data_IF_553730399793
#
_entry.id   IF_553730399793
#
_cell.length_a   1.000
_cell.length_b   1.000
_cell.length_c   1.000
_cell.angle_alpha   90.00
_cell.angle_beta   90.00
_cell.angle_gamma   90.00
#
_symmetry.space_group_name_H-M   'P 1'
#
loop_
_entity.id
_entity.type
_entity.pdbx_description
1 polymer ?
#
# COMPACT_ATOMS: atom_id res chain seq x y z
N UNK A 1 4.35 22.84 17.73
CA UNK A 1 5.14 22.33 16.76
C UNK A 1 6.04 23.22 16.42
N UNK A 2 7.54 22.94 16.86
CA UNK A 2 8.58 23.44 15.99
C UNK A 2 8.85 22.87 14.64
N UNK A 3 8.82 21.50 14.45
CA UNK A 3 9.14 20.90 13.20
C UNK A 3 9.30 19.20 13.65
N UNK A 4 9.25 18.46 11.86
CA UNK A 4 9.15 17.21 12.63
C UNK A 4 10.23 16.31 11.84
N UNK A 5 10.49 15.44 12.77
CA UNK A 5 11.93 14.81 12.03
C UNK A 5 11.43 12.89 12.11
N UNK A 6 11.39 12.90 10.79
CA UNK A 6 10.89 11.54 10.22
C UNK A 6 11.79 10.54 10.16
N UNK A 7 12.02 9.71 10.69
CA UNK A 7 13.10 8.18 11.21
C UNK A 7 12.44 7.43 10.28
N UNK A 8 13.00 7.00 9.15
CA UNK A 8 12.80 6.03 8.01
C UNK A 8 13.53 4.90 7.54
N UNK A 9 12.69 3.67 7.72
CA UNK A 9 13.30 2.79 6.86
C UNK A 9 14.60 2.68 5.61
N UNK A 10 14.05 3.64 5.13
CA UNK A 10 14.13 4.11 3.78
C UNK A 10 13.12 4.60 2.97
N UNK A 11 14.13 5.33 1.94
CA UNK A 11 12.51 6.28 1.33
C UNK A 11 12.11 6.05 0.44
N UNK A 12 11.23 6.01 -0.65
CA UNK A 12 10.31 5.79 -1.86
C UNK A 12 9.38 7.19 -1.88
N UNK A 13 8.99 7.07 -3.17
CA UNK A 13 8.36 8.27 -3.43
C UNK A 13 6.78 8.27 -3.04
N UNK A 14 6.66 7.40 -2.54
CA UNK A 14 4.94 7.04 -1.92
C UNK A 14 5.21 8.05 -0.43
N UNK A 15 6.53 7.52 0.32
CA UNK A 15 6.74 7.76 1.64
C UNK A 15 7.16 8.96 1.62
N UNK A 16 7.73 9.63 0.63
CA UNK A 16 8.45 10.79 1.15
C UNK A 16 7.39 12.09 0.27
N UNK A 17 6.38 11.47 -0.67
CA UNK A 17 5.70 12.55 -0.73
C UNK A 17 4.10 12.40 0.64
N UNK A 18 3.86 11.65 1.05
CA UNK A 18 3.54 11.50 2.17
C UNK A 18 3.57 12.03 3.43
N UNK A 19 4.87 12.02 3.78
CA UNK A 19 6.08 12.95 4.79
C UNK A 19 5.69 14.46 4.15
N UNK A 20 6.30 14.51 3.04
CA UNK A 20 6.34 16.42 2.80
C UNK A 20 4.48 17.20 3.14
N UNK A 21 3.86 16.21 2.30
CA UNK A 21 2.48 16.53 2.92
C UNK A 21 1.75 16.72 4.21
N UNK A 22 2.30 15.54 5.39
CA UNK A 22 2.02 16.03 6.34
C UNK A 22 2.85 16.89 7.00
N UNK A 23 4.00 17.38 6.94
CA UNK A 23 4.87 18.18 7.51
C UNK A 23 3.87 19.15 6.98
N UNK A 24 3.76 19.68 5.43
CA UNK A 24 3.20 20.70 4.90
C UNK A 24 1.62 21.22 5.66
N UNK A 25 1.08 20.46 5.82
CA UNK A 25 -0.25 20.11 7.11
C UNK A 25 -0.54 20.57 8.08
N UNK A 26 0.86 20.34 9.10
CA UNK A 26 1.24 20.84 10.16
C UNK A 26 1.91 22.41 10.16
N UNK A 27 2.53 23.05 8.84
CA UNK A 27 2.96 24.37 8.68
C UNK A 27 4.46 24.11 9.18
N UNK A 28 5.33 22.95 9.30
CA UNK A 28 6.60 22.94 9.93
C UNK A 28 7.31 22.56 8.85
N UNK A 29 8.96 22.71 9.34
CA UNK A 29 10.40 21.99 8.61
C UNK A 29 10.12 20.72 9.17
N UNK A 30 10.58 20.04 8.33
CA UNK A 30 10.50 18.33 8.13
C UNK A 30 12.43 17.69 7.98
N UNK A 31 12.96 17.28 8.67
CA UNK A 31 13.92 16.67 9.17
C UNK A 31 13.53 15.37 8.41
N UNK A 32 14.38 14.32 7.34
CA UNK A 32 14.26 12.64 7.41
C UNK A 32 15.74 12.22 7.68
N UNK A 33 15.41 11.33 8.34
CA UNK A 33 16.65 10.01 8.91
C UNK A 33 16.24 9.23 8.24
N UNK A 34 17.68 8.94 7.64
CA UNK A 34 16.99 7.64 6.62
C UNK A 34 18.24 6.08 6.98
N UNK A 35 17.86 4.94 7.48
CA UNK A 35 18.64 3.86 7.88
C UNK A 35 19.34 3.45 6.71
N UNK A 36 18.45 3.19 5.27
CA UNK A 36 19.57 2.37 4.42
C UNK A 36 18.92 3.04 3.48
N UNK A 37 19.83 3.15 2.16
CA UNK A 37 19.66 3.55 1.00
C UNK A 37 19.36 2.32 -0.01
N UNK A 38 18.53 2.44 -0.58
CA UNK A 38 17.82 1.55 -1.70
C UNK A 38 18.31 1.78 -3.26
N UNK A 39 19.71 2.62 -3.52
CA UNK A 39 19.68 3.31 -4.85
C UNK A 39 19.51 2.23 -5.81
N UNK A 40 20.17 1.12 -5.57
CA UNK A 40 19.76 0.11 -6.64
C UNK A 40 18.66 -0.62 -7.42
N UNK A 41 18.25 -0.74 -6.31
CA UNK A 41 16.27 -1.53 -6.34
C UNK A 41 15.56 -0.13 -7.25
N UNK A 42 16.00 1.01 -6.71
CA UNK A 42 14.53 2.84 -7.22
C UNK A 42 15.04 2.57 -9.10
N UNK A 43 16.49 2.57 -9.15
CA UNK A 43 16.63 2.98 -10.70
C UNK A 43 15.88 2.15 -11.29
N UNK A 44 15.83 0.56 -11.02
CA UNK A 44 15.06 0.00 -12.33
C UNK A 44 13.70 0.11 -12.07
N UNK A 45 12.74 0.62 -11.43
CA UNK A 45 11.37 1.39 -11.29
C UNK A 45 11.42 2.98 -11.62
N UNK A 46 12.50 3.54 -12.33
CA UNK A 46 11.96 4.71 -13.04
C UNK A 46 11.42 5.59 -11.50
N UNK A 47 12.64 5.68 -10.31
CA UNK A 47 12.88 6.56 -9.37
C UNK A 47 13.81 7.54 -9.80
N UNK A 48 13.56 8.92 -9.84
CA UNK A 48 14.25 9.24 -9.70
C UNK A 48 14.96 10.89 -8.70
N UNK A 49 15.84 10.53 -7.85
CA UNK A 49 15.97 11.16 -6.49
C UNK A 49 15.64 12.63 -6.78
N UNK A 50 15.55 13.50 -8.01
CA UNK A 50 15.37 14.68 -8.22
C UNK A 50 14.35 15.36 -7.72
N UNK A 51 13.52 14.43 -7.91
CA UNK A 51 11.93 14.84 -7.04
C UNK A 51 12.02 15.59 -5.60
N UNK A 52 13.09 15.23 -4.74
CA UNK A 52 13.44 15.45 -3.36
C UNK A 52 14.64 16.35 -3.29
N UNK A 53 15.32 16.43 -3.59
CA UNK A 53 16.52 17.37 -3.39
C UNK A 53 16.10 18.50 -2.59
N UNK A 54 15.23 19.23 -2.48
CA UNK A 54 14.82 20.05 -1.97
C UNK A 54 14.27 19.62 -0.57
N UNK A 55 14.53 18.10 0.28
CA UNK A 55 14.33 17.92 1.28
C UNK A 55 15.59 17.43 2.51
N UNK A 56 15.58 17.84 3.46
CA UNK A 56 16.91 17.35 4.46
C UNK A 56 17.01 16.24 5.20
N UNK A 57 17.95 15.52 3.60
CA UNK A 57 17.69 14.24 4.33
C UNK A 57 19.06 13.77 4.55
N UNK A 58 19.16 13.12 6.08
CA UNK A 58 20.32 12.44 6.13
C UNK A 58 20.59 10.98 6.39
N UNK A 59 21.35 10.38 6.07
CA UNK A 59 21.70 8.95 6.11
C UNK A 59 22.45 8.63 7.03
N UNK A 60 21.75 7.68 7.81
CA UNK A 60 22.62 7.25 9.33
C UNK A 60 22.73 6.45 9.58
N UNK A 61 22.38 5.09 8.92
CA UNK A 61 22.84 3.69 8.81
C UNK A 61 22.88 3.08 10.19
N UNK A 62 23.80 2.32 11.09
CA UNK A 62 23.69 1.87 11.93
C UNK A 62 24.59 2.49 13.17
N UNK A 63 25.04 4.03 13.06
CA UNK A 63 25.28 4.59 13.48
C UNK A 63 24.86 5.70 14.59
N UNK A 64 24.86 5.01 15.75
CA UNK A 64 24.02 4.98 17.16
C UNK A 64 24.44 6.35 17.40
N UNK A 65 25.94 7.24 17.51
CA UNK A 65 26.13 8.50 17.73
C UNK A 65 25.53 9.59 17.01
N UNK A 66 25.57 9.39 15.67
CA UNK A 66 24.81 10.23 14.56
C UNK A 66 23.08 10.32 14.99
N UNK A 67 22.57 9.46 15.36
CA UNK A 67 21.00 9.61 15.46
C UNK A 67 21.17 9.90 16.83
N UNK A 68 21.83 9.38 18.00
CA UNK A 68 21.82 10.40 19.19
C UNK A 68 22.21 12.02 18.96
N UNK A 69 23.00 12.51 18.51
CA UNK A 69 23.16 13.78 18.24
C UNK A 69 22.29 14.28 17.25
N UNK A 70 21.50 13.73 16.45
CA UNK A 70 20.32 14.23 15.44
C UNK A 70 19.40 14.18 16.59
N UNK A 71 18.90 13.56 17.42
CA UNK A 71 18.05 13.75 18.69
C UNK A 71 17.96 14.45 19.37
N UNK A 72 19.68 14.98 19.78
CA UNK A 72 19.81 16.19 20.73
C UNK A 72 19.81 17.93 20.41
N UNK A 73 20.11 17.29 18.62
CA UNK A 73 19.83 18.42 18.34
C UNK A 73 18.37 19.27 17.74
N UNK A 74 17.48 18.07 17.55
CA UNK A 74 15.79 18.37 17.28
C UNK A 74 14.89 17.73 18.20
N UNK A 75 15.81 17.83 19.13
CA UNK A 75 14.83 17.66 21.00
C UNK A 75 13.36 18.16 20.85
N UNK A 76 13.24 19.69 20.45
CA UNK A 76 11.64 20.26 20.32
C UNK A 76 11.11 20.06 19.52
N UNK A 77 11.02 19.13 18.24
CA UNK A 77 10.45 18.66 17.32
C UNK A 77 9.89 17.78 17.41
N UNK A 78 9.22 17.39 17.16
CA UNK A 78 7.96 15.56 17.34
C UNK A 78 8.83 14.83 15.96
N UNK A 79 8.78 13.72 16.65
CA UNK A 79 9.46 12.59 15.92
C UNK A 79 8.50 11.24 15.61
N UNK A 80 8.49 10.78 14.41
CA UNK A 80 7.64 10.02 13.56
C UNK A 80 8.81 8.76 12.99
N UNK A 81 8.87 7.90 13.74
CA UNK A 81 9.66 6.57 13.71
C UNK A 81 8.96 5.37 12.55
N UNK A 82 9.23 5.05 11.19
CA UNK A 82 8.99 4.03 10.89
C UNK A 82 10.12 2.64 11.30
N UNK A 83 9.29 1.52 10.82
CA UNK A 83 10.08 0.50 10.77
C UNK A 83 10.89 0.06 12.58
N UNK A 84 10.18 0.49 13.34
CA UNK A 84 10.45 -0.14 14.55
C UNK A 84 10.56 -1.20 15.07
N UNK A 85 9.83 -1.90 14.19
CA UNK A 85 9.68 -3.79 14.49
C UNK A 85 11.12 -4.28 14.23
N UNK A 86 11.85 -3.48 13.39
CA UNK A 86 13.31 -4.03 12.35
C UNK A 86 14.59 -3.93 12.33
N UNK A 87 14.21 -2.23 12.43
CA UNK A 87 15.34 -1.76 12.57
C UNK A 87 15.86 -0.95 14.22
N UNK A 88 16.75 -1.98 14.65
CA UNK A 88 18.02 -2.10 16.29
C UNK A 88 17.77 -0.37 16.80
N UNK A 89 18.50 0.52 15.74
CA UNK A 89 19.10 1.85 16.19
C UNK A 89 17.51 2.83 16.75
N UNK A 90 16.62 2.12 16.03
CA UNK A 90 14.99 3.10 15.82
C UNK A 90 14.80 2.99 17.30
N UNK A 91 14.68 1.46 17.42
CA UNK A 91 14.13 0.81 18.83
C UNK A 91 14.79 1.68 20.11
N UNK A 92 16.31 1.70 20.10
CA UNK A 92 17.23 2.57 20.77
C UNK A 92 16.86 4.27 20.88
N UNK A 93 16.65 5.12 20.09
CA UNK A 93 16.59 6.33 19.97
C UNK A 93 15.08 6.42 20.33
N UNK A 94 13.96 5.63 20.22
CA UNK A 94 12.58 5.67 20.46
C UNK A 94 12.64 5.91 22.13
N UNK A 95 13.22 5.32 22.21
CA UNK A 95 13.66 4.99 24.13
C UNK A 95 14.41 6.40 24.82
N UNK A 96 15.47 7.07 23.87
CA UNK A 96 16.24 7.62 24.65
C UNK A 96 15.37 9.41 24.29
N UNK A 97 14.41 9.05 23.06
CA UNK A 97 13.39 10.45 22.80
C UNK A 97 12.36 10.04 23.83
N UNK A 98 11.79 9.25 24.29
CA UNK A 98 11.18 9.01 25.46
C UNK A 98 12.07 9.79 26.75
N UNK A 99 12.75 9.38 27.24
CA UNK A 99 13.52 9.51 28.58
C UNK A 99 13.96 11.27 28.06
N UNK A 100 13.91 12.23 27.20
CA UNK A 100 14.35 13.02 27.08
C UNK A 100 13.02 14.02 26.72
N UNK A 101 11.20 13.83 26.95
CA UNK A 101 10.31 14.29 27.00
C UNK A 101 10.08 14.39 25.19
N UNK A 102 10.12 13.80 24.13
CA UNK A 102 10.35 14.32 22.94
C UNK A 102 9.01 13.51 23.13
N UNK A 103 7.82 14.37 21.80
CA UNK A 103 6.66 13.58 21.32
C UNK A 103 7.17 12.69 20.43
N UNK A 104 6.39 11.37 20.70
CA UNK A 104 7.09 10.14 19.68
C UNK A 104 5.48 9.58 18.90
N UNK A 105 5.50 9.60 17.75
CA UNK A 105 4.42 9.30 16.93
C UNK A 105 5.30 7.57 15.62
N UNK A 106 4.70 6.95 15.50
CA UNK A 106 5.06 5.55 14.70
C UNK A 106 4.27 6.09 13.34
N UNK A 107 4.81 5.46 12.49
CA UNK A 107 4.33 5.69 11.02
C UNK A 107 4.82 3.73 10.74
N UNK A 108 3.93 3.05 10.76
CA UNK A 108 4.60 1.77 10.13
C UNK A 108 3.22 0.80 9.65
N UNK A 109 3.42 -0.41 9.11
CA UNK A 109 2.81 -1.58 8.27
C UNK A 109 2.17 -2.47 9.85
N UNK A 110 1.17 -2.78 10.16
CA UNK A 110 0.65 -3.99 10.42
C UNK A 110 1.34 -4.96 10.47
N UNK A 111 1.80 -5.93 11.09
CA UNK A 111 2.65 -7.07 11.15
C UNK A 111 1.71 -8.20 10.30
N UNK A 112 2.40 -8.63 8.90
CA UNK A 112 2.13 -9.55 7.90
C UNK A 112 2.88 -10.44 7.68
N UNK A 113 2.55 -11.96 7.70
CA UNK A 113 3.20 -12.66 7.05
C UNK A 113 3.11 -13.11 5.34
N UNK A 114 4.14 -12.22 5.02
CA UNK A 114 4.10 -13.09 3.40
C UNK A 114 5.18 -14.14 3.44
N UNK A 115 5.31 -14.75 3.98
CA UNK A 115 6.62 -15.81 3.93
C UNK A 115 6.20 -16.87 3.22
N UNK A 116 7.10 -17.67 2.71
CA UNK A 116 5.86 -18.55 1.53
C UNK A 116 6.92 -20.39 2.60
N UNK A 117 5.92 -21.35 2.18
CA UNK A 117 6.40 -22.86 2.73
C UNK A 117 6.63 -22.89 4.00
N UNK A 118 7.14 -23.62 4.68
CA UNK A 118 7.00 -24.40 6.01
C UNK A 118 7.74 -23.03 6.82
N UNK A 119 8.85 -22.21 6.03
CA UNK A 119 9.08 -20.81 7.22
C UNK A 119 8.08 -19.95 7.28
N UNK A 120 6.50 -20.17 7.00
CA UNK A 120 5.90 -19.30 7.64
C UNK A 120 5.28 -19.93 8.76
N UNK A 121 5.91 -21.24 8.99
CA UNK A 121 5.17 -21.25 10.78
C UNK A 121 5.98 -20.57 11.77
N UNK A 122 6.96 -20.63 11.82
CA UNK A 122 7.73 -19.86 12.54
C UNK A 122 7.97 -18.20 12.40
N UNK A 123 7.70 -17.77 11.30
CA UNK A 123 7.12 -16.93 11.04
C UNK A 123 5.48 -15.92 12.09
N UNK A 124 4.95 -16.88 11.82
CA UNK A 124 3.79 -16.78 12.40
C UNK A 124 3.95 -16.96 14.26
N UNK A 125 4.87 -18.02 14.50
CA UNK A 125 4.94 -17.76 15.83
C UNK A 125 5.62 -16.83 16.33
N UNK A 126 6.60 -16.30 15.74
CA UNK A 126 7.45 -15.14 15.80
C UNK A 126 6.63 -13.91 16.12
N UNK A 127 5.94 -13.66 14.98
CA UNK A 127 5.15 -12.57 15.01
C UNK A 127 4.03 -12.62 16.37
N UNK A 128 3.31 -13.98 16.67
CA UNK A 128 2.28 -14.01 17.11
C UNK A 128 2.64 -13.68 19.07
N UNK A 129 4.07 -14.22 19.50
CA UNK A 129 4.92 -14.67 20.47
C UNK A 129 5.63 -13.82 21.29
N UNK A 130 6.95 -13.42 20.14
CA UNK A 130 8.16 -13.06 19.97
C UNK A 130 8.33 -11.30 19.85
N UNK A 131 7.53 -10.83 18.63
CA UNK A 131 7.44 -9.65 17.99
C UNK A 131 6.55 -8.56 19.14
N UNK A 132 5.64 -8.73 20.15
CA UNK A 132 4.95 -8.13 20.82
C UNK A 132 5.76 -7.89 22.04
N UNK A 133 6.50 -8.94 22.75
CA UNK A 133 7.35 -8.50 23.62
C UNK A 133 8.86 -7.57 23.09
N UNK A 134 9.25 -7.55 22.28
CA UNK A 134 10.50 -7.32 21.64
C UNK A 134 10.13 -5.52 21.45
N UNK A 135 8.96 -5.37 21.03
CA UNK A 135 8.52 -3.98 20.63
C UNK A 135 7.73 -3.25 22.12
N UNK A 136 7.64 -3.94 22.98
CA UNK A 136 6.45 -3.57 23.95
C UNK A 136 6.95 -1.82 24.56
N UNK A 137 8.22 -1.91 24.69
CA UNK A 137 8.70 -0.83 25.03
C UNK A 137 9.03 0.31 24.42
N UNK A 138 8.90 0.21 23.08
CA UNK A 138 8.52 1.15 21.92
C UNK A 138 7.12 1.78 21.82
N UNK A 139 6.48 0.47 22.29
CA UNK A 139 4.88 1.27 22.14
C UNK A 139 4.36 1.89 23.33
N UNK A 140 5.08 1.63 24.36
CA UNK A 140 4.49 2.26 25.56
C UNK A 140 5.13 4.25 25.73
N UNK A 141 6.46 3.92 24.92
CA UNK A 141 7.09 5.12 24.70
C UNK A 141 6.37 6.18 23.63
N UNK A 142 5.79 5.79 22.84
CA UNK A 142 5.02 6.34 21.83
C UNK A 142 3.47 7.09 21.83
N UNK A 143 3.57 8.17 21.70
CA UNK A 143 1.75 8.68 21.54
C UNK A 143 0.87 8.04 20.52
N UNK A 144 0.80 7.54 19.46
CA UNK A 144 -0.01 6.87 18.58
C UNK A 144 1.00 6.12 17.01
N UNK A 145 0.51 5.67 16.51
CA UNK A 145 0.95 4.53 15.42
C UNK A 145 -0.28 5.33 14.22
N UNK A 146 0.15 5.12 13.25
CA UNK A 146 -0.70 5.69 11.69
C UNK A 146 -0.09 3.99 10.68
N UNK A 147 -1.25 3.74 11.32
CA UNK A 147 -1.10 2.13 10.40
C UNK A 147 -1.25 2.49 8.95
N UNK A 148 -0.01 2.02 8.39
CA UNK A 148 -0.33 1.81 6.87
C UNK A 148 -1.17 0.42 6.12
N UNK A 149 -1.38 -0.02 6.52
CA UNK A 149 -1.85 -1.42 6.09
C UNK A 149 -3.56 -0.95 6.32
N UNK A 150 -4.16 0.08 6.32
CA UNK A 150 -5.49 0.50 6.28
C UNK A 150 -6.21 0.35 7.50
N UNK A 151 -7.53 -0.68 7.76
CA UNK A 151 -8.06 -1.04 8.73
C UNK A 151 -7.53 -1.71 9.78
N UNK A 152 -6.68 -2.66 9.88
CA UNK A 152 -5.87 -4.30 10.25
C UNK A 152 -5.28 -3.23 11.61
N UNK A 153 -6.60 -2.84 12.25
CA UNK A 153 -6.40 -2.59 13.97
C UNK A 153 -6.22 -4.03 14.81
N UNK A 154 -6.67 -5.10 14.67
CA UNK A 154 -6.32 -6.23 14.78
C UNK A 154 -5.16 -6.86 15.43
N UNK A 155 -4.24 -6.51 14.26
CA UNK A 155 -2.88 -7.19 14.26
C UNK A 155 -2.26 -6.25 15.33
N UNK A 156 -2.38 -4.54 14.83
CA UNK A 156 -1.57 -3.98 16.33
C UNK A 156 -2.39 -3.90 17.30
N UNK A 157 -3.32 -4.38 17.53
CA UNK A 157 -3.82 -4.86 19.36
C UNK A 157 -3.20 -5.93 19.60
N UNK A 158 -3.39 -7.13 18.72
CA UNK A 158 -2.14 -8.47 18.91
C UNK A 158 -0.86 -7.56 19.75
N UNK A 159 -0.09 -6.71 18.50
CA UNK A 159 1.21 -6.68 19.06
C UNK A 159 1.31 -5.46 20.12
N UNK A 160 0.04 -5.37 20.93
CA UNK A 160 -0.29 -4.49 22.14
C UNK A 160 -0.18 -3.05 21.50
N UNK A 161 -1.06 -2.65 21.08
CA UNK A 161 -1.33 -0.84 20.46
C UNK A 161 -2.50 -0.33 20.86
N UNK A 162 -3.06 0.36 22.39
CA UNK A 162 -4.18 0.67 22.03
C UNK A 162 -4.88 0.84 20.76
N UNK A 163 -6.67 0.42 21.12
CA UNK A 163 -7.69 0.34 20.02
C UNK A 163 -7.51 2.28 20.03
N UNK A 164 -6.94 2.85 20.56
CA UNK A 164 -7.56 4.34 20.27
C UNK A 164 -5.94 5.57 19.94
N UNK A 165 -5.04 4.49 19.85
CA UNK A 165 -4.04 4.92 19.16
C UNK A 165 -3.29 4.82 18.26
N UNK A 166 -4.58 3.87 17.61
CA UNK A 166 -4.27 3.23 16.00
C UNK A 166 -4.97 4.45 14.76
N UNK A 167 -3.84 4.90 14.53
CA UNK A 167 -4.74 5.93 13.23
C UNK A 167 -4.80 5.61 11.86
N UNK A 168 -6.17 4.59 11.33
CA UNK A 168 -5.93 4.26 9.72
C UNK A 168 -5.20 4.92 8.95
N UNK A 169 -4.40 4.74 8.23
CA UNK A 169 -4.18 4.98 6.83
C UNK A 169 -4.23 4.32 5.44
N UNK A 170 -2.46 4.23 5.09
CA UNK A 170 -2.55 3.44 3.75
C UNK A 170 -1.05 4.01 3.32
N UNK A 171 -0.84 3.54 2.23
CA UNK A 171 0.20 4.65 1.10
C UNK A 171 -0.63 5.02 0.18
N UNK A 172 -0.08 6.35 -0.18
CA UNK A 172 -0.72 7.23 -1.03
C UNK A 172 0.69 8.00 -2.18
N UNK A 173 1.02 7.65 -3.12
CA UNK A 173 1.46 8.06 -4.07
C UNK A 173 1.20 9.11 -4.97
N UNK A 174 2.19 10.27 -4.83
CA UNK A 174 2.54 11.05 -6.66
C UNK A 174 1.05 10.07 -7.88
N UNK A 175 0.50 10.99 -8.15
CA UNK A 175 0.29 10.38 -9.74
C UNK A 175 1.53 9.92 -10.48
N UNK A 176 1.09 8.62 -11.55
CA UNK A 176 3.17 8.81 -12.27
C UNK A 176 2.50 9.54 -13.04
N UNK A 177 3.90 10.51 -13.38
CA UNK A 177 4.28 11.30 -14.53
C UNK A 177 3.45 10.87 -15.82
N UNK A 178 2.78 11.89 -16.22
CA UNK A 178 2.00 11.45 -17.77
C UNK A 178 1.04 10.47 -17.81
N UNK A 179 0.38 10.49 -16.66
CA UNK A 179 -0.77 9.55 -16.79
C UNK A 179 -2.06 10.15 -16.38
N UNK A 180 -3.20 10.03 -16.67
CA UNK A 180 -4.12 10.84 -16.88
C UNK A 180 -5.11 9.89 -16.00
N UNK A 181 -6.46 10.77 -15.04
CA UNK A 181 -7.45 10.28 -14.99
C UNK A 181 -9.15 10.20 -15.80
N UNK A 182 -9.01 9.12 -16.77
CA UNK A 182 -9.86 8.51 -17.43
C UNK A 182 -11.12 8.05 -17.24
N UNK A 183 -12.21 8.92 -17.17
CA UNK A 183 -13.75 8.02 -16.62
C UNK A 183 -13.81 7.06 -17.93
N UNK A 184 -14.09 5.89 -17.40
CA UNK A 184 -14.75 4.92 -17.59
C UNK A 184 -16.47 5.39 -18.06
N UNK A 185 -16.35 4.72 -19.66
CA UNK A 185 -18.07 4.71 -20.17
C UNK A 185 -18.59 3.42 -20.19
N UNK A 186 -19.82 3.35 -21.05
CA UNK A 186 -20.31 2.32 -22.11
C UNK A 186 -19.51 1.65 -22.91
N UNK A 187 -18.25 2.24 -23.51
CA UNK A 187 -17.27 1.52 -24.19
C UNK A 187 -16.31 1.17 -23.65
N UNK A 188 -16.22 0.99 -22.75
CA UNK A 188 -15.20 0.15 -21.60
C UNK A 188 -16.22 -0.85 -21.34
N UNK A 189 -17.12 -0.61 -21.26
CA UNK A 189 -18.33 -2.10 -20.69
C UNK A 189 -18.68 -2.79 -21.54
N UNK A 190 -18.66 -2.24 -22.52
CA UNK A 190 -18.72 -2.79 -24.16
C UNK A 190 -18.03 -3.87 -24.44
N UNK A 191 -16.48 -3.45 -24.08
CA UNK A 191 -15.31 -4.11 -24.01
C UNK A 191 -14.09 -4.62 -23.35
N UNK A 192 -15.11 -5.47 -22.48
CA UNK A 192 -14.82 -5.39 -21.04
C UNK A 192 -13.35 -5.75 -20.74
N UNK A 193 -12.42 -5.21 -20.17
CA UNK A 193 -11.24 -5.61 -20.19
C UNK A 193 -10.64 -5.87 -18.58
N UNK A 194 -10.32 -6.57 -17.96
CA UNK A 194 -9.47 -7.25 -16.56
C UNK A 194 -7.97 -7.07 -17.27
N UNK A 195 -7.68 -5.93 -16.31
CA UNK A 195 -6.24 -5.83 -15.72
C UNK A 195 -5.58 -6.66 -14.17
N UNK A 196 -4.26 -7.43 -14.56
CA UNK A 196 -3.85 -7.82 -13.73
C UNK A 196 -2.02 -7.21 -13.61
N UNK A 197 -1.76 -6.53 -12.74
CA UNK A 197 -0.44 -6.23 -12.62
C UNK A 197 0.41 -6.71 -11.57
N UNK A 198 1.81 -6.96 -11.41
CA UNK A 198 2.38 -7.29 -10.28
C UNK A 198 3.27 -8.78 -10.51
N UNK A 199 4.38 -9.16 -9.80
CA UNK A 199 5.24 -10.14 -9.49
C UNK A 199 4.41 -11.13 -8.68
N UNK A 200 4.31 -12.41 -9.45
CA UNK A 200 3.22 -13.18 -9.69
C UNK A 200 3.85 -14.71 -8.34
N UNK A 201 3.29 -14.01 -7.11
CA UNK A 201 4.07 -14.31 -6.32
C UNK A 201 2.73 -15.19 -5.39
N UNK A 202 2.84 -15.89 -4.63
CA UNK A 202 2.20 -16.94 -3.78
C UNK A 202 0.76 -15.79 -2.91
N UNK A 203 1.78 -14.74 -2.72
CA UNK A 203 0.92 -14.20 -1.12
C UNK A 203 0.08 -12.89 -1.58
N UNK A 204 0.08 -13.08 -3.21
CA UNK A 204 -0.43 -11.83 -4.06
C UNK A 204 -1.34 -12.94 -4.99
N UNK A 205 -1.49 -14.09 -4.87
CA UNK A 205 -2.41 -14.75 -4.93
C UNK A 205 -3.22 -14.93 -6.79
N UNK A 206 -2.34 -14.36 -7.44
CA UNK A 206 -2.61 -14.27 -9.08
C UNK A 206 -3.72 -15.56 -9.56
N UNK A 207 -3.28 -16.63 -9.05
CA UNK A 207 -4.06 -17.65 -9.64
C UNK A 207 -5.72 -17.83 -8.96
N UNK A 208 -5.95 -17.06 -8.13
CA UNK A 208 -7.51 -16.68 -7.96
C UNK A 208 -8.27 -16.42 -9.32
N UNK A 209 -7.59 -15.55 -9.86
CA UNK A 209 -8.15 -14.64 -10.69
C UNK A 209 -7.84 -15.85 -11.98
N UNK A 210 -7.52 -16.80 -12.29
CA UNK A 210 -7.11 -17.34 -13.44
C UNK A 210 -8.51 -18.50 -12.59
N UNK A 211 -8.37 -18.95 -11.50
CA UNK A 211 -9.71 -19.68 -11.06
C UNK A 211 -11.38 -19.04 -11.75
N UNK A 212 -11.59 -17.70 -10.84
CA UNK A 212 -11.92 -17.27 -11.31
C UNK A 212 -12.53 -17.58 -13.16
N UNK A 213 -11.72 -16.71 -13.54
CA UNK A 213 -11.99 -17.32 -15.20
C UNK A 213 -12.37 -17.85 -15.98
N UNK A 214 -11.80 -19.31 -15.05
CA UNK A 214 -12.76 -20.69 -15.40
C UNK A 214 -13.97 -20.92 -14.73
N UNK A 215 -14.49 -20.57 -14.29
CA UNK A 215 -15.72 -20.34 -13.80
C UNK A 215 -16.74 -19.26 -14.34
N UNK A 216 -16.07 -18.54 -14.95
CA UNK A 216 -16.79 -17.83 -15.98
C UNK A 216 -17.06 -18.01 -17.22
N UNK A 217 -16.26 -18.56 -17.59
CA UNK A 217 -16.24 -19.59 -18.99
C UNK A 217 -17.34 -20.42 -18.84
N UNK A 218 -17.28 -20.97 -18.11
CA UNK A 218 -18.51 -22.08 -17.45
C UNK A 218 -19.80 -22.00 -18.16
N UNK A 219 -19.74 -19.98 -17.17
CA UNK A 219 -21.24 -19.65 -17.62
C UNK A 219 -21.02 -18.74 -19.07
N UNK A 220 -20.61 -19.20 -19.95
CA UNK A 220 -20.28 -18.56 -21.19
C UNK A 220 -19.34 -17.27 -20.80
N UNK A 221 -18.87 -16.75 -20.32
CA UNK A 221 -18.88 -15.48 -19.80
C UNK A 221 -16.63 -15.18 -20.20
N UNK A 222 -16.54 -14.51 -21.15
CA UNK A 222 -15.13 -14.61 -21.65
C UNK A 222 -14.76 -13.13 -21.84
N UNK A 223 -14.63 -12.15 -20.72
CA UNK A 223 -13.60 -11.04 -20.62
C UNK A 223 -12.57 -11.34 -21.13
N UNK A 224 -11.95 -10.41 -21.73
CA UNK A 224 -10.85 -9.95 -22.38
C UNK A 224 -9.97 -9.79 -20.62
N UNK A 225 -8.76 -10.42 -20.50
CA UNK A 225 -8.01 -10.25 -19.38
C UNK A 225 -6.68 -10.02 -19.78
N UNK A 226 -5.97 -8.94 -19.66
CA UNK A 226 -4.48 -8.84 -19.85
C UNK A 226 -3.52 -9.23 -18.30
N UNK A 227 -2.29 -9.53 -18.08
CA UNK A 227 -1.72 -10.12 -17.10
C UNK A 227 -0.64 -9.66 -17.56
N UNK A 228 0.35 -9.00 -16.77
CA UNK A 228 1.47 -7.96 -16.82
C UNK A 228 2.90 -8.71 -15.99
N UNK A 229 3.52 -8.46 -15.98
CA UNK A 229 5.02 -8.80 -15.19
C UNK A 229 4.95 -10.42 -15.31
N UNK A 230 6.18 -10.98 -14.26
CA UNK A 230 6.68 -12.47 -14.34
C UNK A 230 6.61 -13.05 -13.02
N UNK A 231 6.35 -14.03 -12.61
CA UNK A 231 7.52 -14.64 -11.47
C UNK A 231 6.57 -15.98 -10.85
N UNK A 232 7.07 -16.76 -10.31
CA UNK A 232 7.64 -18.43 -9.68
C UNK A 232 6.17 -18.55 -10.03
N UNK A 233 4.94 -18.06 -10.05
CA UNK A 233 3.55 -18.68 -10.54
C UNK A 233 3.09 -18.52 -11.93
N UNK A 234 3.89 -18.13 -12.65
CA UNK A 234 3.77 -17.36 -14.23
C UNK A 234 3.54 -18.85 -14.72
N UNK A 235 4.54 -19.83 -14.57
CA UNK A 235 3.96 -20.98 -15.27
C UNK A 235 3.47 -21.86 -14.73
N UNK A 236 2.56 -21.98 -13.82
CA UNK A 236 1.23 -22.45 -13.01
C UNK A 236 0.11 -21.74 -14.14
N UNK A 237 0.04 -20.68 -13.78
CA UNK A 237 -0.94 -19.89 -14.51
C UNK A 237 -1.23 -19.94 -15.72
N UNK A 238 0.17 -20.45 -16.87
CA UNK A 238 0.08 -20.55 -18.02
C UNK A 238 -0.87 -21.92 -18.31
N UNK A 239 -0.05 -22.89 -17.13
CA UNK A 239 -0.63 -24.42 -17.40
C UNK A 239 -2.14 -24.42 -17.70
N UNK A 240 -2.77 -23.64 -16.16
CA UNK A 240 -4.74 -23.47 -16.01
C UNK A 240 -4.72 -22.96 -16.91
N UNK A 241 -4.65 -21.74 -17.82
CA UNK A 241 -5.13 -21.42 -19.29
C UNK A 241 -4.98 -22.17 -20.16
N UNK A 242 -4.07 -22.89 -20.24
CA UNK A 242 -4.20 -23.75 -21.64
C UNK A 242 -4.91 -24.98 -21.55
N UNK A 243 -5.11 -25.88 -19.99
CA UNK A 243 -5.94 -26.80 -19.64
C UNK A 243 -7.35 -26.13 -19.79
N UNK A 244 -7.63 -25.18 -19.71
CA UNK A 244 -9.31 -24.81 -19.99
C UNK A 244 -10.03 -23.90 -21.09
N UNK A 245 -8.86 -24.12 -21.82
CA UNK A 245 -8.50 -23.13 -22.93
C UNK A 245 -9.38 -21.63 -23.07
N UNK A 246 -8.57 -20.97 -22.09
CA UNK A 246 -9.20 -19.37 -21.70
C UNK A 246 -8.22 -18.43 -22.85
N UNK A 247 -8.93 -18.61 -23.78
CA UNK A 247 -8.19 -18.02 -25.08
C UNK A 247 -8.42 -16.37 -25.25
N UNK A 248 -8.93 -16.03 -24.06
CA UNK A 248 -9.40 -14.51 -23.78
C UNK A 248 -7.89 -14.01 -22.74
N UNK A 249 -7.17 -14.91 -21.88
CA UNK A 249 -6.10 -14.10 -21.16
C UNK A 249 -4.69 -14.46 -22.10
N UNK A 250 -4.29 -12.80 -22.18
CA UNK A 250 -2.68 -12.52 -22.57
C UNK A 250 -1.69 -12.39 -22.14
N UNK A 251 -0.81 -12.97 -21.84
CA UNK A 251 0.33 -12.80 -20.72
C UNK A 251 1.10 -11.68 -21.80
N UNK A 252 1.52 -10.32 -21.04
CA UNK A 252 2.43 -9.41 -21.99
C UNK A 252 3.72 -9.78 -21.07
N UNK A 253 4.24 -10.62 -20.11
CA UNK A 253 5.47 -10.54 -19.51
C UNK A 253 6.10 -9.06 -18.99
N UNK A 254 7.36 -8.73 -18.78
CA UNK A 254 7.97 -7.57 -18.62
C UNK A 254 6.96 -6.45 -19.54
N UNK A 255 6.25 -4.96 -19.15
CA UNK A 255 6.28 -4.43 -20.06
C UNK A 255 6.55 -2.75 -19.78
N UNK A 256 6.78 -2.16 -20.74
CA UNK A 256 7.63 -0.47 -20.23
C UNK A 256 6.45 0.28 -19.73
N UNK A 257 7.10 0.80 -19.07
CA UNK A 257 6.61 2.28 -18.19
C UNK A 257 5.36 2.69 -18.87
N UNK A 258 5.53 3.13 -20.32
CA UNK A 258 4.60 3.60 -20.99
C UNK A 258 3.61 3.01 -21.67
N UNK A 259 3.68 1.54 -21.69
CA UNK A 259 2.61 0.89 -22.16
C UNK A 259 2.04 0.34 -20.95
N UNK A 260 2.44 0.34 -19.59
CA UNK A 260 1.84 -0.01 -18.35
C UNK A 260 0.88 1.55 -18.05
N UNK A 261 1.29 2.65 -18.17
CA UNK A 261 0.52 4.25 -18.02
C UNK A 261 -1.08 3.82 -19.14
N UNK A 262 -1.20 3.16 -20.14
CA UNK A 262 -1.65 3.41 -20.78
C UNK A 262 -2.44 1.82 -20.75
N UNK A 263 -2.23 0.94 -20.22
CA UNK A 263 -3.03 -0.13 -19.46
C UNK A 263 -3.74 0.34 -18.24
N UNK A 264 -3.31 1.03 -17.27
CA UNK A 264 -4.03 1.58 -16.65
C UNK A 264 -4.90 2.51 -17.08
N UNK A 265 -4.98 3.25 -18.08
CA UNK A 265 -5.90 4.19 -18.46
C UNK A 265 -7.04 3.97 -19.67
N UNK A 266 -6.63 2.57 -19.61
CA UNK A 266 -7.94 1.77 -20.77
C UNK A 266 -8.17 0.31 -20.08
N UNK A 267 -7.90 -0.28 -19.18
CA UNK A 267 -8.42 -1.11 -18.60
C UNK A 267 -9.89 -0.66 -18.32
N UNK A 268 -10.93 -1.69 -17.93
CA UNK A 268 -12.23 -1.52 -17.25
C UNK A 268 -12.49 -1.37 -16.20
N UNK A 269 -11.32 -2.63 -15.78
CA UNK A 269 -11.80 -3.02 -14.21
C UNK A 269 -10.12 -3.65 -13.83
N UNK A 270 -9.70 -3.12 -12.79
CA UNK A 270 -8.02 -3.66 -12.36
C UNK A 270 -8.54 -4.73 -10.97
N UNK A 271 -7.88 -6.08 -10.92
CA UNK A 271 -8.02 -6.89 -10.02
C UNK A 271 -6.62 -6.84 -9.18
N UNK A 272 -7.01 -6.60 -7.74
CA UNK A 272 -5.92 -6.74 -6.52
C UNK A 272 -6.26 -8.27 -6.09
N UNK A 273 -5.26 -9.45 -6.54
CA UNK A 273 -5.62 -10.05 -5.75
C UNK A 273 -4.82 -10.74 -4.53
N UNK A 274 -4.24 -10.14 -4.06
CA UNK A 274 -3.35 -10.44 -2.97
C UNK A 274 -4.24 -10.70 -1.76
N UNK A 275 -3.70 -11.93 -1.29
CA UNK A 275 -4.64 -12.51 0.23
C UNK A 275 -3.65 -12.05 1.39
N UNK A 276 -2.18 -11.65 1.30
CA UNK A 276 -1.34 -11.47 2.37
C UNK A 276 -0.39 -10.33 1.36
N UNK A 277 -1.21 -9.18 1.74
CA UNK A 277 -0.59 -7.81 0.99
C UNK A 277 -1.14 -6.60 2.00
N UNK A 278 0.40 -5.89 2.83
CA UNK A 278 -0.13 -5.18 3.84
C UNK A 278 -1.18 -3.58 3.32
N UNK A 279 -1.07 -3.31 1.74
CA UNK A 279 -1.34 -2.01 1.33
C UNK A 279 -1.85 -2.62 -0.29
N UNK A 280 -1.12 -2.99 -0.58
CA UNK A 280 -1.36 -2.87 -2.25
C UNK A 280 -1.11 -1.77 -3.13
N UNK A 281 -0.03 -0.94 -2.99
CA UNK A 281 0.19 0.25 -3.48
C UNK A 281 -0.29 0.67 -5.43
N UNK A 282 0.13 -0.32 -6.25
CA UNK A 282 -0.58 -0.52 -7.50
C UNK A 282 -2.38 -0.25 -7.44
N UNK A 283 -2.91 -0.29 -6.31
CA UNK A 283 -4.42 0.29 -6.42
C UNK A 283 -3.91 1.70 -6.53
N UNK A 284 -3.51 2.20 -6.00
CA UNK A 284 -3.21 3.66 -5.94
C UNK A 284 -3.24 4.08 -7.21
N UNK A 285 -1.96 3.69 -8.27
CA UNK A 285 -1.40 4.22 -9.27
C UNK A 285 -2.85 3.80 -10.13
N UNK A 286 -3.44 2.74 -10.22
CA UNK A 286 -4.38 2.51 -11.31
C UNK A 286 -5.73 3.23 -10.57
N UNK A 287 -6.00 3.55 -9.73
CA UNK A 287 -7.24 4.37 -9.00
C UNK A 287 -6.95 5.77 -9.65
N UNK A 288 -5.63 6.12 -9.51
CA UNK A 288 -5.27 7.82 -9.89
C UNK A 288 -5.58 7.90 -11.54
N UNK A 289 -5.56 6.34 -12.37
CA UNK A 289 -5.99 6.60 -13.58
C UNK A 289 -7.52 6.48 -13.60
N UNK A 290 -8.00 6.31 -12.87
CA UNK A 290 -9.77 6.45 -12.70
C UNK A 290 -10.28 5.10 -13.20
N UNK A 291 -9.71 4.21 -13.38
CA UNK A 291 -10.35 2.70 -13.08
C UNK A 291 -10.63 2.08 -12.02
N UNK A 292 -12.10 1.23 -11.74
CA UNK A 292 -12.17 0.57 -11.23
C UNK A 292 -11.39 -0.42 -10.57
N UNK A 293 -12.05 -1.38 -9.39
CA UNK A 293 -11.24 -1.67 -8.72
C UNK A 293 -12.04 -3.19 -8.03
N UNK A 294 -11.46 -4.39 -8.52
CA UNK A 294 -12.05 -5.71 -8.00
C UNK A 294 -10.67 -5.84 -7.05
N UNK A 295 -10.83 -6.06 -5.69
CA UNK A 295 -9.73 -6.25 -4.39
C UNK A 295 -9.81 -7.02 -3.24
N UNK A 296 -8.87 -7.93 -3.22
CA UNK A 296 -9.31 -8.99 -1.95
C UNK A 296 -9.04 -8.35 -0.91
N UNK A 297 -9.89 -8.52 0.40
CA UNK A 297 -9.95 -7.90 1.45
C UNK A 297 -8.80 -8.69 2.50
N UNK A 298 -7.75 -9.18 1.92
CA UNK A 298 -6.17 -9.32 2.35
C UNK A 298 -5.35 -8.37 1.64
N UNK A 299 -5.47 -7.50 1.18
CA UNK A 299 -4.80 -6.15 0.98
C UNK A 299 -5.54 -5.30 1.58
N UNK A 300 -4.59 -4.49 2.38
CA UNK A 300 -4.97 -3.47 3.33
C UNK A 300 -5.78 -1.86 2.54
N UNK A 301 -5.44 -2.13 0.84
CA UNK A 301 -6.21 -1.33 -0.09
C UNK A 301 -7.42 -1.46 -0.10
N UNK A 302 -7.99 -2.53 0.01
CA UNK A 302 -9.20 -2.64 0.04
C UNK A 302 -10.46 -1.42 0.62
N UNK A 303 -9.94 -0.86 1.42
CA UNK A 303 -10.42 -0.04 3.12
C UNK A 303 -11.13 1.03 1.83
N UNK A 304 -10.13 2.06 0.45
CA UNK A 304 -10.43 2.31 -0.41
C UNK A 304 -11.43 2.08 -1.52
N UNK A 305 -11.69 0.73 -1.73
CA UNK A 305 -12.93 0.24 -2.07
C UNK A 305 -13.95 0.71 -1.31
N UNK A 306 -13.85 0.29 -0.11
CA UNK A 306 -15.16 0.38 0.62
C UNK A 306 -15.46 1.61 1.04
N UNK A 307 -14.54 2.21 1.10
CA UNK A 307 -15.09 4.20 1.63
C UNK A 307 -15.63 4.57 0.30
N UNK A 308 -15.02 4.85 -0.90
CA UNK A 308 -15.58 5.38 -1.89
C UNK A 308 -16.21 5.15 -2.87
N UNK A 309 -16.78 3.70 -2.74
CA UNK A 309 -17.56 3.14 -3.57
C UNK A 309 -16.73 2.86 -4.77
N UNK A 310 -15.28 3.10 -5.29
CA UNK A 310 -14.99 2.62 -6.50
C UNK A 310 -14.28 1.47 -6.65
N UNK A 311 -14.89 0.51 -7.02
CA UNK A 311 -15.03 -1.03 -6.81
C UNK A 311 -15.84 -2.30 -5.80
N UNK A 312 -15.47 -3.21 -6.21
CA UNK A 312 -16.13 -4.65 -5.55
C UNK A 312 -14.91 -5.55 -4.62
N UNK A 313 -15.49 -5.66 -3.75
CA UNK A 313 -14.12 -6.64 -2.87
C UNK A 313 -14.70 -8.23 -2.46
N UNK A 314 -14.08 -8.64 -2.62
CA UNK A 314 -14.20 -10.42 -2.20
C UNK A 314 -13.02 -10.90 -1.24
N UNK A 315 -13.42 -11.78 -0.58
CA UNK A 315 -13.15 -12.65 0.41
C UNK A 315 -11.75 -13.39 0.31
N UNK A 316 -10.63 -13.64 0.70
CA UNK A 316 -9.47 -14.16 1.27
C UNK A 316 -9.94 -15.49 0.47
N UNK A 317 -8.89 -16.42 -0.27
CA UNK A 317 -9.24 -17.45 -1.13
C UNK A 317 -10.50 -17.72 -1.76
N UNK A 318 -11.18 -16.90 -1.93
CA UNK A 318 -12.37 -17.19 -2.95
C UNK A 318 -12.49 -16.55 -3.95
N UNK A 319 -12.04 -17.15 -4.98
CA UNK A 319 -11.88 -17.03 -6.51
C UNK A 319 -13.95 -17.23 -7.01
N UNK A 320 -14.56 -17.78 -6.20
CA UNK A 320 -15.86 -17.55 -6.65
C UNK A 320 -16.77 -16.24 -6.28
N UNK A 321 -16.20 -15.84 -5.03
CA UNK A 321 -16.50 -14.23 -4.96
C UNK A 321 -15.58 -13.27 -5.63
N UNK A 322 -14.53 -13.82 -6.43
CA UNK A 322 -13.94 -12.90 -7.46
C UNK A 322 -14.62 -13.21 -8.96
N UNK A 323 -15.27 -14.52 -9.19
CA UNK A 323 -15.76 -14.21 -10.56
C UNK A 323 -17.01 -13.37 -10.16
N UNK A 324 -18.08 -13.69 -8.87
CA UNK A 324 -19.62 -13.12 -8.97
C UNK A 324 -18.69 -11.57 -9.26
N UNK A 325 -18.01 -10.95 -8.59
CA UNK A 325 -17.68 -9.34 -8.27
C UNK A 325 -17.52 -9.25 -9.84
N UNK A 326 -16.68 -9.94 -11.00
CA UNK A 326 -16.40 -9.93 -12.12
C UNK A 326 -17.65 -9.31 -12.63
N UNK A 327 -18.89 -10.80 -12.53
CA UNK A 327 -20.00 -10.87 -13.39
C UNK A 327 -20.89 -9.67 -13.34
N UNK A 328 -20.98 -9.33 -12.26
CA UNK A 328 -21.68 -8.09 -11.81
C UNK A 328 -21.47 -6.54 -12.22
N UNK A 329 -20.22 -6.52 -12.44
CA UNK A 329 -19.95 -5.27 -13.15
C UNK A 329 -19.68 -5.77 -14.89
N UNK A 330 -19.64 -6.53 -15.30
CA UNK A 330 -20.18 -7.08 -16.66
C UNK A 330 -21.62 -7.39 -17.19
N UNK A 331 -22.40 -7.98 -16.67
CA UNK A 331 -23.85 -8.11 -16.58
C UNK A 331 -24.96 -6.74 -16.15
N UNK A 332 -24.36 -5.48 -15.47
CA UNK A 332 -25.14 -4.46 -15.29
C UNK A 332 -24.47 -3.15 -15.67
N UNK A 333 -24.42 -2.51 -16.59
CA UNK A 333 -23.71 -1.10 -16.96
C UNK A 333 -24.28 0.03 -16.08
N UNK A 334 -25.29 0.20 -15.85
CA UNK A 334 -24.91 0.59 -14.65
C UNK A 334 -24.49 0.50 -13.38
N UNK A 335 -24.43 -0.65 -12.73
CA UNK A 335 -23.50 -0.62 -11.88
C UNK A 335 -22.19 -0.51 -11.98
N UNK A 336 -21.80 -0.76 -13.17
CA UNK A 336 -20.08 -0.45 -13.72
C UNK A 336 -20.08 0.92 -13.56
N UNK A 337 -21.15 1.67 -14.41
CA UNK A 337 -20.93 3.54 -14.69
C UNK A 337 -20.82 4.40 -13.65
N UNK A 338 -21.80 3.47 -12.06
CA UNK A 338 -21.91 3.89 -11.11
C UNK A 338 -20.59 3.77 -10.19
N UNK A 339 -20.06 2.53 -10.18
CA UNK A 339 -18.95 2.14 -10.09
C UNK A 339 -17.13 3.24 -10.24
N UNK A 340 -17.66 3.14 -11.47
CA UNK A 340 -16.92 4.06 -12.59
C UNK A 340 -16.70 5.52 -12.83
N UNK A 341 -17.71 6.20 -12.07
CA UNK A 341 -17.67 7.42 -11.53
C UNK A 341 -17.48 8.02 -10.41
N UNK A 342 -17.64 6.97 -9.20
CA UNK A 342 -17.00 7.02 -7.84
C UNK A 342 -15.55 7.05 -7.83
N UNK A 343 -15.09 5.97 -9.16
CA UNK A 343 -13.53 5.89 -9.30
C UNK A 343 -12.59 7.22 -9.55
N UNK A 344 -13.44 7.69 -10.72
CA UNK A 344 -12.82 9.14 -10.89
C UNK A 344 -13.27 10.23 -10.09
N UNK A 345 -14.12 10.13 -9.14
CA UNK A 345 -14.60 11.09 -7.81
C UNK A 345 -13.05 11.07 -6.68
N UNK A 346 -12.98 9.81 -6.63
CA UNK A 346 -11.88 9.05 -5.71
C UNK A 346 -10.35 9.63 -5.90
N UNK A 347 -10.04 9.88 -7.05
CA UNK A 347 -8.55 10.32 -7.51
C UNK A 347 -8.23 11.20 -7.23
N UNK A 348 -8.46 12.49 -6.27
CA UNK A 348 -8.20 13.68 -5.86
C UNK A 348 -7.71 13.04 -4.17
N UNK A 349 -9.05 12.46 -3.87
CA UNK A 349 -8.80 12.09 -2.14
C UNK A 349 -7.66 10.60 -1.64
N UNK A 350 -7.12 10.31 -2.90
CA UNK A 350 -5.95 9.17 -2.78
C UNK A 350 -4.59 9.88 -3.04
N UNK A 351 -4.77 11.42 -2.86
CA UNK A 351 -3.37 11.74 -3.15
C UNK A 351 -2.52 11.79 -1.62
N UNK A 352 -1.32 12.43 -1.76
CA UNK A 352 -0.25 12.68 -0.58
C UNK A 352 -1.01 13.66 0.06
N UNK A 353 -1.10 14.86 -0.28
CA UNK A 353 -1.50 16.14 0.04
C UNK A 353 -2.88 15.96 0.54
N UNK A 354 -3.96 15.12 0.42
CA UNK A 354 -5.04 14.87 0.81
C UNK A 354 -4.97 14.55 2.14
N UNK A 355 -4.10 13.16 1.90
CA UNK A 355 -3.95 12.16 2.89
C UNK A 355 -3.29 12.60 4.53
N UNK A 356 -1.98 13.59 3.69
CA UNK A 356 -1.34 14.39 4.70
C UNK A 356 -2.24 15.33 5.87
N UNK A 357 -3.14 15.71 4.63
CA UNK A 357 -4.24 16.59 5.70
C UNK A 357 -5.01 16.09 6.50
N UNK A 358 -5.61 15.10 5.99
CA UNK A 358 -6.27 14.38 6.68
C UNK A 358 -6.35 13.31 7.98
N UNK A 359 -4.66 12.77 8.32
CA UNK A 359 -3.70 12.28 8.86
C UNK A 359 -3.46 13.55 10.31
N UNK A 360 -3.15 14.70 9.58
CA UNK A 360 -2.75 16.00 10.67
C UNK A 360 -3.96 16.41 11.38
N UNK A 361 -4.83 16.25 10.55
CA UNK A 361 -6.04 16.80 11.20
C UNK A 361 -6.60 15.40 12.56
N UNK A 362 -6.87 14.35 12.11
CA UNK A 362 -6.70 13.11 13.40
C UNK A 362 -5.67 13.10 14.28
N UNK A 363 -4.36 13.48 13.91
CA UNK A 363 -3.50 14.02 15.33
C UNK A 363 -3.50 14.44 16.29
N UNK A 364 -4.39 16.53 15.33
CA UNK A 364 -4.35 17.15 16.12
C UNK A 364 -5.72 16.58 16.88
N UNK A 365 -6.48 16.39 16.70
CA UNK A 365 -7.98 15.98 17.55
C UNK A 365 -8.13 14.95 18.41
N UNK A 366 -6.61 13.94 18.06
CA UNK A 366 -7.07 13.01 19.18
C UNK A 366 -5.51 12.98 19.87
N UNK A 367 -4.70 13.91 19.97
CA UNK A 367 -3.45 13.81 20.91
C UNK A 367 -2.58 15.57 20.58
N UNK A 368 -3.23 15.81 21.84
CA UNK A 368 -3.26 17.19 22.83
C UNK A 368 -1.41 17.35 22.73
N UNK A 369 -1.05 18.37 21.85
CA UNK A 369 0.56 18.78 21.67
C UNK A 369 0.69 18.43 20.47
N UNK A 370 0.53 18.09 19.46
CA UNK A 370 0.88 17.12 18.12
C UNK A 370 0.73 18.53 17.28
#
# INVERSE_FOLDING_TARGET
MQGLVIWAHSYCRSTLAFFRALGNSFGVSLKLCVWKTNAQLRTKVGFTEDEFNDMDITFIGDNYELALSILEKYMHYHHIFGAYQSVPIYQKIILDAHQKGCRIGICSEAPCNMTDGYKRIFKDIYIKYILPQKVKQQIKASDFIINLSGDDATSLEKLGWPKDKIIPCGYYSPRIEGTKAVKRTSSNWNNFTILLTGIHQWHRSPILLIKALVELKKEGLMPKCIITQDGPLLPLMKQIVAEHHLNNVEFLGFVEMSLLKKLYETCSVYIGSGNYEPWGMRLNDVLQCGAPLIVNKGMGGYVMVDKYKCGLTFNRDDHHGLAEAIKAMMMNEDTYLQVASNAIAAVDKISPEYMGDEIAKKIHKLFNGW
#
